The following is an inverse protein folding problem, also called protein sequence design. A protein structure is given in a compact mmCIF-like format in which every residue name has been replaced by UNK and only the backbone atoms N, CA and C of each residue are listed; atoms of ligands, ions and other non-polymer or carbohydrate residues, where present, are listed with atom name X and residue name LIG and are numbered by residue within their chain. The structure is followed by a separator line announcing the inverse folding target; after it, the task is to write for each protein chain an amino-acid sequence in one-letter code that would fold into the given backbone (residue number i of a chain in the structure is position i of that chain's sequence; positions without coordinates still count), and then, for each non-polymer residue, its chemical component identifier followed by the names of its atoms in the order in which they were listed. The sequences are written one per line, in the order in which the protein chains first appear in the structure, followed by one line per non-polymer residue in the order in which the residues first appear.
data_IF_937457863151
#
_entry.id   IF_937457863151
#
_cell.length_a   1.000
_cell.length_b   1.000
_cell.length_c   1.000
_cell.angle_alpha   90.00
_cell.angle_beta   90.00
_cell.angle_gamma   90.00
#
_symmetry.space_group_name_H-M   'P 1'
#
loop_
_entity.id
_entity.type
_entity.pdbx_description
1 polymer ?
#
# COMPACT_ATOMS: atom_id res chain seq x y z
N UNK A 1 -6.05 12.20 37.40
CA UNK A 1 -6.63 12.79 36.82
C UNK A 1 -6.17 13.38 35.39
N UNK A 2 -6.10 12.93 34.01
CA UNK A 2 -5.61 13.85 33.00
C UNK A 2 -6.56 13.42 32.05
N UNK A 3 -7.41 14.90 30.96
CA UNK A 3 -8.31 14.53 30.49
C UNK A 3 -7.78 14.56 29.05
N UNK A 4 -8.06 13.04 28.42
CA UNK A 4 -8.20 12.87 27.12
C UNK A 4 -8.33 13.69 26.14
N UNK A 5 -7.77 14.01 25.30
CA UNK A 5 -8.14 15.46 23.78
C UNK A 5 -9.26 15.12 23.20
N UNK A 6 -9.46 13.93 23.17
CA UNK A 6 -10.57 13.45 21.82
C UNK A 6 -11.67 13.72 22.49
N UNK A 7 -11.99 13.65 23.56
CA UNK A 7 -13.78 14.02 24.17
C UNK A 7 -14.76 15.00 23.21
N UNK A 8 -13.96 15.79 22.81
CA UNK A 8 -14.86 17.08 22.05
C UNK A 8 -15.08 16.98 20.44
N UNK A 9 -14.25 15.72 19.30
CA UNK A 9 -14.42 15.75 18.73
C UNK A 9 -16.07 15.03 17.94
N UNK A 10 -16.22 13.92 18.84
CA UNK A 10 -17.41 13.27 18.18
C UNK A 10 -18.24 13.47 19.39
N UNK A 11 -19.43 14.46 19.16
CA UNK A 11 -20.68 14.25 20.11
C UNK A 11 -21.24 13.12 19.44
N UNK A 12 -22.06 12.55 20.18
CA UNK A 12 -22.71 11.26 19.92
C UNK A 12 -24.18 11.73 18.65
N UNK A 13 -24.45 12.79 18.59
CA UNK A 13 -24.84 13.35 17.32
C UNK A 13 -24.41 13.28 16.10
N UNK A 14 -23.39 13.46 16.10
CA UNK A 14 -22.44 13.38 14.86
C UNK A 14 -22.51 12.35 13.89
N UNK A 15 -21.73 11.23 15.01
CA UNK A 15 -21.63 9.82 14.25
C UNK A 15 -23.27 9.38 14.21
N UNK A 16 -24.16 9.64 15.02
CA UNK A 16 -25.55 9.46 14.93
C UNK A 16 -26.56 9.65 13.45
N UNK A 17 -25.14 11.36 13.14
CA UNK A 17 -26.14 11.67 11.90
C UNK A 17 -25.44 11.13 10.55
N UNK A 18 -24.26 10.27 10.83
CA UNK A 18 -23.68 10.55 9.85
C UNK A 18 -23.69 8.94 9.24
N UNK A 19 -24.02 8.34 10.74
CA UNK A 19 -24.13 6.66 10.25
C UNK A 19 -25.84 6.58 9.75
N UNK A 20 -26.67 7.47 10.22
CA UNK A 20 -27.98 7.92 9.91
C UNK A 20 -28.15 8.37 8.30
N UNK A 21 -27.36 9.32 7.64
CA UNK A 21 -27.08 9.19 6.57
C UNK A 21 -26.61 8.00 5.36
N UNK A 22 -25.77 6.98 6.12
CA UNK A 22 -24.94 6.05 5.40
C UNK A 22 -26.42 4.81 5.99
N UNK A 23 -27.41 4.87 6.61
CA UNK A 23 -28.10 3.38 6.61
C UNK A 23 -29.78 4.15 5.92
N UNK A 24 -29.76 5.17 5.34
CA UNK A 24 -30.74 5.65 4.64
C UNK A 24 -30.66 5.50 2.83
N UNK A 25 -28.80 4.67 2.51
CA UNK A 25 -28.45 4.83 1.39
C UNK A 25 -28.75 3.25 1.09
N UNK A 26 -29.28 2.52 1.81
CA UNK A 26 -29.34 0.84 2.42
C UNK A 26 -30.87 0.64 1.59
N UNK A 27 -31.31 1.36 1.90
CA UNK A 27 -32.89 1.24 1.82
C UNK A 27 -34.06 2.03 0.86
N UNK A 28 -33.99 1.85 -0.41
CA UNK A 28 -34.93 2.59 -1.25
C UNK A 28 -35.03 2.11 -2.38
N UNK A 29 -35.80 0.65 -2.79
CA UNK A 29 -36.66 0.41 -3.73
C UNK A 29 -38.22 0.64 -3.60
N UNK A 30 -38.22 1.61 -4.66
CA UNK A 30 -40.14 1.69 -5.01
C UNK A 30 -40.50 3.13 -5.29
N UNK A 31 -39.94 3.21 -6.53
CA UNK A 31 -41.31 4.27 -7.34
C UNK A 31 -42.21 5.59 -6.97
N UNK A 32 -41.82 6.35 -8.36
CA UNK A 32 -42.42 7.03 -9.02
C UNK A 32 -42.09 8.95 -9.33
N UNK A 33 -41.56 9.17 -9.91
CA UNK A 33 -41.75 10.49 -11.15
C UNK A 33 -41.51 11.87 -10.48
N UNK A 34 -40.21 12.52 -11.15
CA UNK A 34 -40.16 13.94 -12.01
C UNK A 34 -40.37 15.00 -11.13
N UNK A 35 -39.74 16.10 -11.70
CA UNK A 35 -38.32 16.03 -12.01
C UNK A 35 -37.54 17.54 -11.67
N UNK A 36 -36.05 17.60 -11.99
CA UNK A 36 -35.16 18.78 -12.25
C UNK A 36 -34.56 19.22 -11.04
N UNK A 37 -33.52 18.21 -10.44
CA UNK A 37 -32.19 18.87 -9.71
C UNK A 37 -31.30 18.28 -10.57
N UNK A 38 -30.01 19.00 -11.06
CA UNK A 38 -29.04 18.64 -11.70
C UNK A 38 -28.31 17.69 -11.12
N UNK A 39 -28.32 16.43 -10.91
CA UNK A 39 -27.33 15.46 -10.40
C UNK A 39 -25.82 15.16 -11.02
N UNK A 40 -24.96 15.91 -10.61
CA UNK A 40 -23.40 15.39 -10.85
C UNK A 40 -23.89 13.75 -11.09
N UNK A 41 -23.49 13.28 -12.33
CA UNK A 41 -23.99 12.06 -13.08
C UNK A 41 -22.38 11.49 -12.83
N UNK A 42 -21.86 11.30 -11.19
CA UNK A 42 -20.92 10.00 -11.10
C UNK A 42 -21.25 8.89 -12.13
N UNK A 43 -21.02 8.90 -12.96
CA UNK A 43 -21.39 7.74 -13.88
C UNK A 43 -20.93 6.29 -13.02
N UNK A 44 -21.74 5.55 -12.86
CA UNK A 44 -21.61 4.11 -12.01
C UNK A 44 -20.91 3.15 -13.51
N UNK A 45 -19.59 3.53 -13.56
CA UNK A 45 -18.85 2.26 -14.30
C UNK A 45 -18.59 1.12 -13.04
N UNK A 46 -19.53 0.30 -13.59
CA UNK A 46 -19.40 -0.98 -12.95
C UNK A 46 -18.16 -1.60 -13.45
N UNK A 47 -16.80 -1.45 -13.44
CA UNK A 47 -16.11 -1.87 -13.89
C UNK A 47 -16.18 -3.34 -13.52
N UNK A 48 -16.43 -4.61 -13.74
CA UNK A 48 -16.12 -5.68 -13.82
C UNK A 48 -14.99 -6.40 -14.01
N UNK A 49 -14.36 -6.32 -12.92
CA UNK A 49 -12.89 -7.02 -12.26
C UNK A 49 -12.39 -8.27 -12.44
N UNK A 50 -11.86 -8.79 -14.42
CA UNK A 50 -11.70 -10.16 -14.43
C UNK A 50 -10.76 -10.44 -13.57
N UNK A 51 -10.88 -12.07 -13.07
CA UNK A 51 -10.25 -12.78 -12.57
C UNK A 51 -8.66 -12.68 -12.75
N UNK A 52 -8.27 -12.40 -14.09
CA UNK A 52 -6.72 -12.79 -14.67
C UNK A 52 -6.38 -11.45 -15.18
N UNK A 53 -6.99 -10.06 -14.59
CA UNK A 53 -6.37 -8.69 -14.84
C UNK A 53 -5.13 -8.16 -14.62
N UNK A 54 -3.80 -8.33 -15.57
CA UNK A 54 -2.95 -8.09 -15.36
C UNK A 54 -2.49 -6.53 -14.87
N UNK A 55 -1.56 -6.16 -14.58
CA UNK A 55 -1.52 -4.64 -14.26
C UNK A 55 -0.50 -4.37 -14.92
N UNK A 56 -1.26 -3.58 -16.17
CA UNK A 56 -0.24 -2.87 -17.08
C UNK A 56 0.41 -1.62 -16.34
N UNK A 57 1.91 -1.94 -16.79
CA UNK A 57 2.88 -0.87 -16.06
C UNK A 57 3.46 -0.10 -17.33
N UNK A 58 3.48 1.32 -16.85
CA UNK A 58 3.62 2.08 -17.68
C UNK A 58 5.73 2.43 -17.62
N UNK A 59 5.77 3.18 -18.86
CA UNK A 59 7.77 2.87 -18.51
C UNK A 59 8.14 3.10 -17.79
N UNK A 60 8.00 4.04 -16.85
CA UNK A 60 8.93 4.16 -15.67
C UNK A 60 8.56 3.07 -14.65
N UNK A 61 7.29 2.76 -14.69
CA UNK A 61 7.12 1.62 -13.63
C UNK A 61 7.78 0.16 -13.90
N UNK A 62 7.23 -0.40 -15.15
CA UNK A 62 8.20 -1.21 -15.75
C UNK A 62 9.92 -1.34 -15.77
N UNK A 63 10.14 0.19 -16.17
CA UNK A 63 11.78 0.36 -15.59
C UNK A 63 12.19 -0.12 -14.06
N UNK A 64 11.47 0.67 -13.32
CA UNK A 64 11.45 0.06 -11.87
C UNK A 64 11.72 -1.14 -11.56
N UNK A 65 10.56 -1.96 -11.85
CA UNK A 65 10.65 -3.47 -11.49
C UNK A 65 11.42 -4.41 -12.49
N UNK A 66 11.98 -3.55 -13.66
CA UNK A 66 13.25 -4.56 -14.19
C UNK A 66 14.16 -4.15 -13.30
N UNK A 67 14.51 -2.89 -12.60
CA UNK A 67 15.35 -2.64 -12.17
C UNK A 67 16.04 -2.89 -10.66
N UNK A 68 14.81 -3.21 -9.79
CA UNK A 68 14.58 -3.81 -8.59
C UNK A 68 14.53 -5.71 -8.92
N UNK A 69 14.08 -6.12 -9.83
CA UNK A 69 14.28 -7.42 -10.26
C UNK A 69 15.57 -8.06 -10.14
N UNK A 70 16.13 -7.35 -10.93
CA UNK A 70 18.14 -7.38 -11.34
C UNK A 70 18.76 -6.97 -10.37
N UNK A 71 18.38 -6.38 -9.29
CA UNK A 71 18.65 -5.72 -8.18
C UNK A 71 18.86 -7.29 -6.86
N UNK A 72 17.84 -7.78 -7.26
CA UNK A 72 17.62 -8.88 -6.26
C UNK A 72 18.33 -10.08 -6.68
N UNK A 73 18.32 -10.31 -8.16
CA UNK A 73 19.28 -10.98 -8.69
C UNK A 73 20.56 -11.23 -8.49
N UNK A 74 21.43 -9.79 -8.54
CA UNK A 74 22.23 -9.56 -8.29
C UNK A 74 22.66 -10.04 -6.51
N UNK A 75 21.82 -9.39 -5.96
CA UNK A 75 22.51 -9.26 -4.27
C UNK A 75 22.53 -10.94 -3.96
N UNK A 76 21.38 -11.66 -4.81
CA UNK A 76 21.19 -13.51 -4.71
C UNK A 76 22.56 -14.05 -5.24
N UNK A 77 22.91 -13.57 -6.03
CA UNK A 77 24.14 -14.16 -7.02
C UNK A 77 25.20 -13.72 -6.18
N UNK A 78 25.50 -12.77 -5.80
CA UNK A 78 26.88 -12.21 -4.06
C UNK A 78 26.70 -12.85 -2.71
N UNK A 79 25.38 -13.36 -2.90
CA UNK A 79 25.61 -13.98 -1.23
C UNK A 79 25.79 -15.47 -1.48
N UNK A 80 26.68 -15.92 -0.28
CA UNK A 80 26.87 -16.87 0.06
C UNK A 80 25.70 -18.18 0.26
N UNK A 81 25.74 -19.61 -0.35
CA UNK A 81 24.51 -20.04 0.16
C UNK A 81 24.18 -20.56 1.73
N UNK A 82 25.01 -19.99 2.88
CA UNK A 82 23.93 -19.52 4.24
C UNK A 82 23.34 -18.79 4.36
N UNK A 83 23.61 -17.42 3.20
CA UNK A 83 22.55 -16.40 3.97
C UNK A 83 21.47 -16.18 3.42
N UNK A 84 20.63 -17.12 4.01
CA UNK A 84 19.11 -17.29 4.00
C UNK A 84 18.24 -15.99 3.84
N UNK A 85 18.67 -14.81 4.52
CA UNK A 85 18.02 -13.46 3.91
C UNK A 85 18.30 -12.92 2.97
N UNK A 86 18.82 -13.29 1.95
CA UNK A 86 19.45 -12.63 1.01
C UNK A 86 18.97 -13.53 0.02
N UNK A 87 18.64 -14.81 0.31
CA UNK A 87 18.38 -15.99 -0.96
C UNK A 87 16.59 -15.96 -1.07
N UNK A 88 16.41 -15.70 0.29
CA UNK A 88 14.64 -15.72 0.37
C UNK A 88 14.27 -14.15 0.27
N UNK A 89 14.83 -13.23 -0.31
CA UNK A 89 14.70 -11.78 -0.71
C UNK A 89 13.58 -11.72 -1.62
N UNK A 90 12.16 -11.31 -1.84
CA UNK A 90 11.35 -10.85 -2.48
C UNK A 90 10.34 -9.33 -2.43
N UNK A 91 10.64 -9.37 -3.49
CA UNK A 91 9.72 -7.82 -3.45
C UNK A 91 8.58 -7.55 -3.85
N UNK A 92 7.70 -6.72 -3.40
CA UNK A 92 6.52 -6.71 -3.63
C UNK A 92 5.99 -5.21 -3.68
N UNK A 93 5.33 -4.72 -4.32
CA UNK A 93 4.39 -3.12 -4.23
C UNK A 93 3.08 -3.35 -3.37
N UNK A 94 3.07 -2.89 -2.61
CA UNK A 94 1.54 -2.86 -1.90
C UNK A 94 0.71 -1.80 -1.77
N UNK A 95 -0.26 -2.25 -1.35
CA UNK A 95 -1.66 -1.31 -0.60
C UNK A 95 -1.98 -0.38 -2.32
N UNK A 96 -1.97 1.07 -1.68
CA UNK A 96 -2.63 2.04 -2.46
C UNK A 96 -2.96 1.96 -3.80
N UNK A 97 -1.39 1.74 -4.33
CA UNK A 97 -1.07 1.52 -6.13
C UNK A 97 -1.41 0.05 -6.31
N UNK A 98 -1.36 -0.43 -6.25
CA UNK A 98 -2.12 -1.70 -6.51
C UNK A 98 -3.54 -2.17 -6.59
N UNK A 99 -4.53 -1.18 -5.60
CA UNK A 99 -5.89 -1.00 -5.66
C UNK A 99 -6.22 0.12 -7.25
N UNK A 100 -5.33 1.24 -7.02
CA UNK A 100 -5.71 2.28 -8.06
C UNK A 100 -5.03 1.56 -9.22
N UNK A 101 -4.39 1.07 -9.71
CA UNK A 101 -3.92 0.59 -10.77
C UNK A 101 -5.25 -0.63 -11.33
N UNK A 102 -5.83 -1.57 -10.40
CA UNK A 102 -7.35 -1.98 -10.92
C UNK A 102 -7.82 -0.91 -11.18
N UNK A 103 -8.23 0.04 -10.53
CA UNK A 103 -9.33 1.09 -10.92
C UNK A 103 -9.22 1.67 -12.07
N UNK A 104 -7.70 1.85 -12.70
CA UNK A 104 -7.41 2.70 -14.23
C UNK A 104 -7.72 3.60 -13.47
N UNK A 105 -6.71 3.82 -12.05
CA UNK A 105 -6.37 5.25 -11.86
C UNK A 105 -4.58 5.55 -11.66
N UNK A 106 -3.86 6.18 -12.05
CA UNK A 106 -2.44 6.53 -11.86
C UNK A 106 -2.11 6.64 -10.54
N UNK A 107 -1.28 6.04 -10.27
CA UNK A 107 -0.68 6.85 -8.72
C UNK A 107 1.09 6.58 -9.09
N UNK A 108 1.63 7.98 -8.42
CA UNK A 108 3.31 8.04 -8.32
C UNK A 108 3.83 7.45 -7.07
N UNK A 109 3.24 7.59 -6.05
CA UNK A 109 3.08 6.62 -4.81
C UNK A 109 3.05 5.24 -4.82
N UNK A 110 4.34 4.95 -4.81
CA UNK A 110 4.55 3.12 -4.34
C UNK A 110 5.62 2.64 -3.41
N UNK A 111 4.75 1.68 -2.65
CA UNK A 111 5.18 0.94 -1.51
C UNK A 111 5.96 -0.23 -1.75
N UNK A 112 7.14 0.06 -1.84
CA UNK A 112 7.89 -1.57 -1.89
C UNK A 112 7.92 -2.12 -0.86
N UNK A 113 7.34 -3.17 -0.38
CA UNK A 113 7.55 -4.10 0.44
C UNK A 113 8.49 -5.34 0.21
N UNK A 114 9.25 -5.40 1.47
CA UNK A 114 10.51 -5.99 1.75
C UNK A 114 10.58 -7.25 2.43
N UNK A 115 10.68 -8.30 2.30
CA UNK A 115 10.17 -9.53 2.90
C UNK A 115 11.72 -9.72 4.13
N UNK A 116 13.16 -9.98 3.76
CA UNK A 116 14.05 -10.12 4.38
C UNK A 116 15.47 -9.29 4.74
N UNK A 117 14.85 -8.37 4.43
CA UNK A 117 15.95 -6.57 4.43
C UNK A 117 15.05 -5.39 5.39
N UNK A 118 15.58 -4.64 6.03
CA UNK A 118 15.23 -3.24 6.37
C UNK A 118 14.72 -2.79 4.72
N UNK A 119 14.24 -1.66 5.05
CA UNK A 119 14.19 -0.72 3.69
C UNK A 119 15.36 0.00 3.75
N UNK A 120 15.82 0.29 4.89
CA UNK A 120 17.25 0.98 4.47
C UNK A 120 18.24 0.27 3.96
N UNK A 121 18.45 -0.96 4.72
CA UNK A 121 19.46 -1.77 3.94
C UNK A 121 19.48 -2.02 2.26
N UNK A 122 18.00 -2.61 2.14
CA UNK A 122 17.65 -2.37 0.65
C UNK A 122 18.00 -1.45 -0.32
N UNK A 123 17.24 -0.48 0.10
CA UNK A 123 17.49 0.94 -0.23
C UNK A 123 19.31 1.68 -0.93
N UNK A 124 19.69 0.97 0.40
CA UNK A 124 21.52 1.61 0.12
C UNK A 124 21.56 0.42 -0.52
N UNK A 125 21.67 -0.75 -0.54
CA UNK A 125 22.12 -2.00 -1.89
C UNK A 125 21.82 -1.50 -3.27
N UNK A 126 20.52 -1.22 -3.64
CA UNK A 126 20.29 -1.02 -4.95
C UNK A 126 20.75 0.35 -5.22
N UNK A 127 20.78 1.45 -4.62
CA UNK A 127 21.31 2.54 -4.82
C UNK A 127 23.06 2.13 -5.18
N UNK A 128 23.53 1.18 -4.68
CA UNK A 128 25.37 1.18 -5.12
C UNK A 128 25.00 0.23 -6.37
N UNK A 129 24.09 -1.03 -6.62
CA UNK A 129 23.63 -1.46 -7.50
C UNK A 129 23.19 -0.55 -9.33
N UNK A 130 22.49 0.30 -8.96
CA UNK A 130 22.47 1.37 -9.67
C UNK A 130 23.58 2.46 -10.97
N UNK A 131 24.43 2.78 -9.41
CA UNK A 131 25.44 3.16 -9.62
C UNK A 131 26.74 2.42 -9.87
N UNK A 132 26.85 1.37 -10.02
CA UNK A 132 27.81 0.46 -10.88
C UNK A 132 27.30 0.08 -12.12
N UNK A 133 25.89 -0.15 -12.35
CA UNK A 133 25.42 -0.18 -13.31
C UNK A 133 25.80 0.63 -14.58
N UNK A 134 25.64 2.03 -13.87
CA UNK A 134 25.86 3.22 -14.94
C UNK A 134 27.09 3.21 -15.16
N UNK A 135 28.22 2.95 -14.24
CA UNK A 135 29.67 3.21 -14.52
C UNK A 135 29.87 1.77 -15.74
N UNK A 136 29.36 0.62 -15.49
CA UNK A 136 29.91 -0.47 -16.81
C UNK A 136 29.16 -0.08 -17.93
N UNK A 137 27.85 0.61 -18.21
CA UNK A 137 27.48 1.56 -19.26
C UNK A 137 28.73 2.00 -19.89
N UNK A 138 29.17 3.20 -19.12
CA UNK A 138 30.04 4.30 -19.35
C UNK A 138 31.02 3.55 -20.23
N UNK A 139 31.64 2.85 -19.17
CA UNK A 139 32.94 1.78 -19.82
C UNK A 139 32.63 0.80 -20.95
N UNK A 140 31.22 0.69 -21.05
CA UNK A 140 31.40 -0.45 -22.28
C UNK A 140 31.19 0.56 -23.40
N UNK A 141 30.91 1.78 -23.56
CA UNK A 141 30.69 2.77 -24.37
C UNK A 141 32.16 3.56 -25.20
N UNK A 142 33.15 3.45 -23.74
CA UNK A 142 34.51 3.85 -24.54
C UNK A 142 35.15 2.92 -25.18
N UNK A 143 34.60 1.85 -25.59
CA UNK A 143 35.40 1.18 -26.69
C UNK A 143 34.71 1.06 -27.84
N UNK A 144 33.86 1.48 -27.86
CA UNK A 144 33.09 1.32 -29.50
C UNK A 144 32.90 2.80 -29.77
N UNK A 145 34.03 3.90 -30.12
CA UNK A 145 33.72 5.23 -30.31
C UNK A 145 34.51 5.40 -31.54
N UNK A 146 34.43 4.60 -32.45
CA UNK A 146 34.49 5.16 -34.11
C UNK A 146 33.81 5.10 -35.15
N UNK A 147 32.28 5.75 -35.10
CA UNK A 147 31.55 6.41 -36.04
C UNK A 147 30.85 7.03 -35.28
N UNK A 148 30.48 8.21 -35.43
CA UNK A 148 29.43 8.58 -34.70
C UNK A 148 28.33 9.06 -35.95
N UNK A 149 27.10 8.65 -36.01
CA UNK A 149 25.96 8.97 -36.33
C UNK A 149 24.85 9.34 -35.35
N UNK A 150 24.03 10.97 -35.64
CA UNK A 150 23.95 11.50 -34.85
C UNK A 150 22.21 10.77 -34.91
N UNK A 151 21.41 10.21 -34.48
CA UNK A 151 20.37 8.89 -33.83
C UNK A 151 20.12 10.14 -32.32
N UNK A 152 19.11 10.78 -32.93
CA UNK A 152 17.95 11.34 -31.62
C UNK A 152 17.46 10.35 -31.16
N UNK A 153 18.38 10.18 -29.59
CA UNK A 153 18.25 8.83 -29.11
C UNK A 153 19.08 9.44 -27.57
N UNK A 154 18.30 10.47 -26.49
CA UNK A 154 18.83 10.88 -25.57
C UNK A 154 19.10 10.05 -24.59
N UNK A 155 20.68 9.63 -24.15
CA UNK A 155 20.97 8.92 -23.41
C UNK A 155 20.52 9.35 -22.17
N UNK A 156 19.38 8.02 -21.58
CA UNK A 156 18.85 8.34 -19.80
C UNK A 156 19.67 8.16 -19.16
N UNK A 157 20.46 9.04 -18.48
CA UNK A 157 21.45 8.61 -17.20
C UNK A 157 20.04 8.57 -15.95
N UNK A 158 20.08 7.68 -15.21
CA UNK A 158 19.04 7.27 -14.03
C UNK A 158 19.45 6.97 -13.27
N UNK A 159 19.73 8.37 -12.67
CA UNK A 159 19.98 8.85 -11.12
C UNK A 159 18.85 8.90 -10.15
N UNK A 160 19.24 7.52 -9.04
CA UNK A 160 18.00 7.85 -7.58
C UNK A 160 18.14 9.06 -7.38
N UNK A 161 17.29 9.98 -6.77
CA UNK A 161 17.26 10.90 -6.10
C UNK A 161 18.04 10.65 -4.95
N UNK A 162 18.91 11.64 -4.19
CA UNK A 162 19.39 11.37 -2.85
C UNK A 162 18.58 10.64 -1.87
N UNK A 163 18.58 9.56 -1.46
CA UNK A 163 18.10 9.08 -0.63
C UNK A 163 17.93 9.59 0.67
N UNK A 164 16.82 10.13 0.93
CA UNK A 164 16.46 10.83 2.13
C UNK A 164 16.28 9.76 3.35
N UNK A 165 17.47 9.40 4.19
CA UNK A 165 17.34 8.64 5.38
C UNK A 165 16.05 9.20 6.21
N UNK A 166 14.72 9.14 6.47
CA UNK A 166 13.72 9.49 7.26
C UNK A 166 14.32 8.86 8.53
N UNK A 167 15.13 9.71 9.17
CA UNK A 167 15.21 8.79 11.06
C UNK A 167 13.98 8.36 11.72
N UNK A 168 13.75 7.45 12.47
CA UNK A 168 12.61 6.67 13.19
C UNK A 168 12.07 7.71 13.51
N UNK A 169 10.71 8.60 12.63
CA UNK A 169 10.20 9.79 13.71
C UNK A 169 9.80 9.58 14.98
N UNK A 170 9.85 9.25 15.88
CA UNK A 170 9.99 8.68 17.14
C UNK A 170 7.83 9.30 17.57
N UNK A 171 7.27 9.77 16.92
CA UNK A 171 5.81 10.52 16.82
C UNK A 171 5.01 9.65 16.03
N UNK A 172 5.83 9.10 15.15
CA UNK A 172 4.61 7.75 13.85
C UNK A 172 5.00 6.52 14.20
N UNK A 173 6.27 6.40 14.39
CA UNK A 173 6.30 5.01 14.66
C UNK A 173 7.71 4.74 15.34
N UNK A 174 7.81 4.47 16.40
CA UNK A 174 8.95 4.26 16.99
C UNK A 174 9.97 3.01 16.93
N UNK A 175 9.98 1.52 15.29
CA UNK A 175 10.56 0.64 15.60
C UNK A 175 10.37 0.62 13.90
N UNK A 176 10.27 1.72 12.57
CA UNK A 176 10.28 1.45 11.72
C UNK A 176 11.12 2.15 10.79
N UNK A 177 12.76 1.64 10.13
CA UNK A 177 13.28 2.54 9.45
C UNK A 177 12.78 1.82 7.82
N UNK A 178 11.99 3.32 7.50
CA UNK A 178 12.25 3.20 6.17
C UNK A 178 12.69 4.27 5.13
N UNK A 179 12.75 3.93 3.94
CA UNK A 179 13.82 4.80 3.17
C UNK A 179 13.26 5.48 1.88
N UNK A 180 13.13 6.66 1.82
CA UNK A 180 12.06 7.20 0.92
C UNK A 180 13.03 7.60 0.06
N UNK A 181 12.85 8.05 -2.31
CA UNK A 181 13.41 8.34 -2.58
C UNK A 181 12.73 8.54 -4.23
N UNK A 182 12.95 9.41 -5.04
CA UNK A 182 12.34 9.42 -6.26
C UNK A 182 13.06 8.51 -7.37
N UNK A 183 11.76 8.42 -8.19
CA UNK A 183 12.57 7.81 -9.94
C UNK A 183 12.07 8.05 -10.83
N UNK A 184 12.80 8.67 -11.46
CA UNK A 184 11.77 8.89 -12.68
C UNK A 184 10.16 9.71 -12.79
N UNK A 185 10.33 9.84 -11.34
CA UNK A 185 9.04 10.78 -11.14
C UNK A 185 7.97 9.71 -9.93
N UNK A 186 8.49 8.84 -9.73
CA UNK A 186 7.63 7.64 -9.13
C UNK A 186 8.31 8.20 -7.46
N UNK A 187 7.48 8.32 -6.57
CA UNK A 187 7.86 8.37 -4.92
C UNK A 187 7.99 6.61 -4.61
N UNK A 188 9.00 6.38 -3.91
CA UNK A 188 9.15 5.27 -3.50
C UNK A 188 9.43 5.31 -1.85
N UNK A 189 8.46 4.78 -1.27
CA UNK A 189 8.99 4.00 -0.05
C UNK A 189 9.23 2.57 0.02
N UNK A 190 10.27 2.58 0.75
CA UNK A 190 10.77 0.57 1.23
C UNK A 190 10.70 0.64 2.35
N UNK A 191 9.61 -0.25 2.62
CA UNK A 191 9.23 -0.80 3.62
C UNK A 191 9.19 -2.15 4.03
N UNK A 192 9.63 -2.70 5.49
CA UNK A 192 9.60 -4.11 5.34
C UNK A 192 8.16 -4.66 5.99
N UNK A 193 8.42 -5.90 5.33
CA UNK A 193 6.95 -6.84 5.67
C UNK A 193 7.34 -7.19 7.26
N UNK A 194 5.93 -6.39 7.94
CA UNK A 194 5.91 -6.45 9.71
C UNK A 194 4.84 -7.56 9.88
N UNK A 195 5.71 -8.32 11.07
CA UNK A 195 4.75 -9.05 11.82
C UNK A 195 4.65 -8.52 13.13
N UNK A 196 3.52 -8.10 13.78
CA UNK A 196 3.19 -7.39 15.56
C UNK A 196 2.93 -8.65 16.18
N UNK A 197 3.48 -8.59 16.83
CA UNK A 197 3.40 -9.28 18.58
C UNK A 197 2.84 -8.71 19.14
N UNK A 198 1.42 -8.24 20.37
CA UNK A 198 0.77 -7.27 20.95
C UNK A 198 1.59 -7.84 22.40
N UNK A 199 1.92 -7.73 22.73
CA UNK A 199 2.55 -8.26 24.47
C UNK A 199 1.87 -7.82 25.41
N UNK A 200 1.10 -6.51 25.16
CA UNK A 200 0.34 -6.18 26.74
C UNK A 200 -1.27 -5.62 25.82
N UNK A 201 -2.15 -6.06 26.87
CA UNK A 201 -3.47 -6.05 26.01
C UNK A 201 -3.76 -4.08 25.52
N UNK A 202 -2.81 -3.86 26.80
CA UNK A 202 -2.72 -2.09 27.18
C UNK A 202 -1.61 -1.19 26.33
N UNK A 203 -0.81 -1.92 25.40
CA UNK A 203 0.59 -1.25 24.37
C UNK A 203 -0.21 -0.87 23.23
N UNK A 204 -0.13 0.21 22.72
CA UNK A 204 -0.40 0.27 21.33
C UNK A 204 0.97 0.33 20.29
N UNK A 205 1.78 -0.32 20.76
CA UNK A 205 3.26 -0.21 20.57
C UNK A 205 3.36 -2.09 20.49
N UNK A 206 3.82 -2.61 19.44
CA UNK A 206 4.14 -3.87 19.28
C UNK A 206 5.46 -4.06 20.18
N UNK A 207 5.49 -5.27 20.62
CA UNK A 207 6.30 -5.81 21.92
C UNK A 207 7.73 -6.24 20.87
N UNK A 208 7.89 -6.46 20.37
CA UNK A 208 8.80 -6.63 18.89
C UNK A 208 7.88 -6.41 17.53
N UNK A 209 9.15 -6.16 16.61
CA UNK A 209 8.93 -6.22 15.41
C UNK A 209 9.59 -6.86 14.61
N UNK A 210 8.87 -8.09 13.62
CA UNK A 210 10.21 -9.00 13.19
C UNK A 210 9.57 -9.26 11.50
N UNK A 211 10.45 -10.05 10.83
CA UNK A 211 10.49 -9.57 9.55
C UNK A 211 9.13 -10.82 9.57
N UNK A 212 8.01 -10.04 9.06
CA UNK A 212 6.37 -11.04 8.97
C UNK A 212 6.57 -11.48 7.35
N UNK A 213 5.31 -12.49 6.89
CA UNK A 213 4.95 -13.17 5.68
C UNK A 213 4.07 -11.97 5.13
N UNK A 214 3.80 -12.09 4.30
CA UNK A 214 2.75 -10.89 3.04
C UNK A 214 1.78 -11.62 3.77
N UNK A 215 0.99 -12.31 4.21
CA UNK A 215 -0.59 -12.60 5.41
C UNK A 215 -0.32 -11.66 6.33
N UNK A 216 0.44 -11.54 7.30
CA UNK A 216 1.02 -11.19 8.42
C UNK A 216 0.67 -9.26 8.31
N UNK A 217 1.49 -8.91 7.17
CA UNK A 217 1.19 -7.20 7.01
C UNK A 217 0.02 -7.09 5.96
N UNK A 218 -0.61 -8.45 5.45
CA UNK A 218 -2.08 -8.03 4.94
C UNK A 218 -3.10 -7.81 6.39
N UNK A 219 -2.83 -8.59 6.97
CA UNK A 219 -3.99 -8.80 8.12
C UNK A 219 -3.98 -7.76 8.88
N UNK A 220 -2.60 -6.60 9.67
CA UNK A 220 -2.34 -5.22 10.04
C UNK A 220 -2.89 -4.57 9.68
N UNK A 221 -3.18 -4.18 7.82
CA UNK A 221 -3.69 -3.49 7.17
C UNK A 221 -5.12 -3.05 7.55
N UNK A 222 -5.52 -1.67 7.05
CA UNK A 222 -6.69 -1.16 7.36
C UNK A 222 -7.76 -1.55 6.74
N UNK A 223 -8.06 -1.76 5.44
CA UNK A 223 -9.13 -2.22 4.48
C UNK A 223 -8.24 -3.34 3.43
N UNK A 224 -9.04 -4.20 3.33
CA UNK A 224 -8.48 -6.00 1.74
C UNK A 224 -8.26 -5.46 1.13
N UNK A 225 -8.87 -4.01 0.35
CA UNK A 225 -8.83 -3.36 -0.94
C UNK A 225 -7.56 -2.93 -0.77
N UNK A 226 -6.49 -2.72 0.53
CA UNK A 226 -5.14 -1.94 0.63
C UNK A 226 -4.86 -2.93 0.93
N UNK A 227 -4.81 -4.16 1.11
CA UNK A 227 -3.90 -5.12 1.10
C UNK A 227 -3.58 -6.28 0.33
N UNK A 228 -3.50 -5.94 -1.31
CA UNK A 228 -3.38 -6.40 -2.15
C UNK A 228 -1.75 -5.89 -2.22
N UNK A 229 -0.86 -7.05 -3.02
CA UNK A 229 0.23 -6.65 -3.46
C UNK A 229 0.58 -7.10 -5.42
N UNK A 230 1.60 -6.93 -5.67
CA UNK A 230 1.95 -6.79 -6.68
C UNK A 230 3.46 -7.32 -6.67
N UNK A 231 3.81 -9.00 -7.01
CA UNK A 231 4.98 -9.27 -6.95
C UNK A 231 5.56 -8.71 -8.37
N UNK A 232 7.12 -7.58 -7.69
CA UNK A 232 8.01 -7.35 -8.53
C UNK A 232 8.33 -8.39 -9.88
N UNK A 233 8.64 -10.14 -9.28
CA UNK A 233 9.45 -10.91 -9.59
C UNK A 233 8.73 -11.59 -10.76
N UNK A 234 7.14 -11.88 -10.55
CA UNK A 234 6.40 -13.08 -10.75
C UNK A 234 5.31 -11.80 -11.73
N UNK A 235 4.92 -10.62 -11.70
CA UNK A 235 4.25 -9.93 -12.46
C UNK A 235 2.84 -10.26 -12.08
N UNK A 236 2.04 -11.33 -10.60
CA UNK A 236 1.25 -11.69 -10.14
C UNK A 236 0.88 -10.64 -9.30
N UNK A 237 -0.75 -10.35 -9.22
CA UNK A 237 -1.34 -9.73 -8.37
C UNK A 237 -1.30 -11.14 -7.08
N UNK A 238 -1.14 -10.61 -5.67
CA UNK A 238 -1.54 -11.40 -4.71
C UNK A 238 -2.12 -11.02 -3.56
N UNK A 239 -3.52 -11.60 -3.00
CA UNK A 239 -4.71 -11.37 -2.54
C UNK A 239 -4.15 -12.29 -1.18
N UNK A 240 -3.58 -11.87 -0.44
CA UNK A 240 -3.43 -12.67 0.83
C UNK A 240 -4.51 -12.60 1.74
N UNK A 241 -5.42 -11.96 1.71
CA UNK A 241 -6.53 -11.75 2.90
C UNK A 241 -7.99 -12.75 2.07
N UNK A 242 -7.55 -12.86 0.57
CA UNK A 242 -8.66 -14.04 0.04
C UNK A 242 -9.71 -12.89 -0.49
N UNK A 243 -10.24 -11.90 -0.07
CA UNK A 243 -11.09 -10.82 -0.01
C UNK A 243 -10.83 -9.64 -0.78
N UNK A 244 -9.70 -9.36 -1.04
CA UNK A 244 -9.66 -7.91 -1.55
C UNK A 244 -9.64 -7.83 -2.92
N UNK A 245 -9.61 -8.49 -4.09
CA UNK A 245 -10.08 -8.62 -4.89
C UNK A 245 -11.23 -8.78 -5.15
N UNK A 246 -12.12 -9.51 -4.41
CA UNK A 246 -13.70 -9.66 -4.64
C UNK A 246 -14.54 -8.25 -4.11
N UNK A 247 -14.02 -7.72 -3.07
CA UNK A 247 -14.29 -6.86 -2.14
C UNK A 247 -14.31 -5.21 -3.42
N UNK A 248 -12.78 -5.60 -4.25
CA UNK A 248 -12.77 -4.05 -4.90
C UNK A 248 -13.54 -4.48 -6.23
N UNK A 249 -14.09 -5.27 -6.56
CA UNK A 249 -15.01 -6.02 -7.90
C UNK A 249 -16.25 -5.19 -7.58
N UNK A 250 -16.81 -5.65 -6.37
CA UNK A 250 -18.48 -5.53 -5.51
C UNK A 250 -18.21 -4.27 -5.09
N UNK A 251 -17.40 -3.13 -4.73
CA UNK A 251 -17.10 -1.96 -4.38
C UNK A 251 -17.29 -2.07 -2.59
N UNK A 252 -16.77 -2.87 -1.77
CA UNK A 252 -17.08 -2.92 -0.42
C UNK A 252 -15.82 -3.15 0.57
N UNK A 253 -16.00 -2.03 1.23
CA UNK A 253 -15.07 -2.11 2.38
C UNK A 253 -15.22 -2.72 3.53
N UNK A 254 -14.02 -3.60 3.74
CA UNK A 254 -13.91 -4.49 4.83
C UNK A 254 -12.58 -4.88 5.51
N UNK A 255 -12.36 -4.39 6.63
CA UNK A 255 -11.22 -5.02 7.54
C UNK A 255 -10.67 -6.54 6.89
N UNK A 256 -9.54 -6.38 6.99
CA UNK A 256 -8.31 -8.04 6.84
C UNK A 256 -9.26 -9.28 8.02
N UNK A 257 -9.24 -8.52 9.67
CA UNK A 257 -9.22 -8.76 10.27
C UNK A 257 -10.60 -8.47 11.15
N UNK A 258 -11.62 -9.16 12.11
CA UNK A 258 -13.22 -9.01 12.85
C UNK A 258 -12.65 -7.26 12.81
N UNK A 259 -13.47 -6.30 12.60
CA UNK A 259 -13.68 -5.07 12.89
C UNK A 259 -13.62 -4.50 14.01
N UNK A 260 -14.23 -4.80 15.29
CA UNK A 260 -13.74 -4.95 16.81
C UNK A 260 -12.45 -4.91 16.67
N UNK A 261 -11.70 -5.99 16.92
CA UNK A 261 -10.18 -6.25 16.52
C UNK A 261 -9.32 -4.91 16.26
N UNK A 262 -9.88 -4.74 14.80
CA UNK A 262 -8.73 -3.38 13.81
C UNK A 262 -9.20 -2.16 14.83
N UNK A 263 -10.21 -2.14 15.53
CA UNK A 263 -10.44 -0.94 16.02
C UNK A 263 -10.03 -0.22 17.25
N UNK A 264 -9.90 -1.86 17.93
CA UNK A 264 -9.16 -1.58 18.61
C UNK A 264 -7.61 -1.46 19.08
N UNK A 265 -7.10 -1.75 18.28
CA UNK A 265 -5.58 -1.76 17.79
C UNK A 265 -5.08 0.10 17.23
N UNK A 266 -6.24 0.17 16.46
CA UNK A 266 -6.20 1.70 15.86
C UNK A 266 -7.79 1.97 15.47
N UNK A 267 -8.12 3.06 16.60
CA UNK A 267 -9.57 3.36 16.08
C UNK A 267 -9.47 4.36 15.11
N UNK A 268 -8.73 5.05 14.53
CA UNK A 268 -8.51 5.56 13.37
C UNK A 268 -8.63 5.03 11.87
N UNK A 269 -8.59 3.37 11.93
CA UNK A 269 -8.71 2.48 11.30
C UNK A 269 -10.45 2.63 10.63
N UNK A 270 -11.10 3.25 11.77
CA UNK A 270 -12.40 3.46 11.66
C UNK A 270 -12.97 4.54 10.46
N UNK A 271 -12.27 5.63 11.03
CA UNK A 271 -12.19 7.08 10.23
C UNK A 271 -11.95 6.87 8.57
N UNK A 272 -10.76 5.71 8.89
CA UNK A 272 -10.13 5.75 7.04
C UNK A 272 -10.82 4.81 6.30
N UNK A 273 -12.05 3.62 7.05
CA UNK A 273 -12.67 2.86 6.52
C UNK A 273 -13.95 3.85 5.65
N UNK A 274 -14.49 4.98 6.65
CA UNK A 274 -15.53 5.98 6.20
C UNK A 274 -15.03 6.51 5.29
N UNK A 275 -14.11 7.09 5.26
CA UNK A 275 -13.34 8.02 4.42
C UNK A 275 -12.84 7.38 2.69
N UNK A 276 -12.52 5.92 2.73
CA UNK A 276 -12.56 5.29 2.06
C UNK A 276 -14.37 5.03 1.33
N UNK A 277 -15.06 4.31 1.84
CA UNK A 277 -16.42 4.09 1.43
C UNK A 277 -16.96 5.79 0.79
N UNK A 278 -16.42 6.79 1.28
CA UNK A 278 -16.97 7.95 0.99
C UNK A 278 -16.23 8.35 -0.56
N UNK A 279 -14.88 7.81 -0.57
CA UNK A 279 -13.68 8.23 -1.85
C UNK A 279 -14.62 7.65 -2.95
N UNK A 280 -14.44 6.39 -2.76
CA UNK A 280 -14.95 5.44 -3.81
C UNK A 280 -16.66 5.08 -4.63
N UNK A 281 -17.08 5.23 -3.08
CA UNK A 281 -18.87 5.34 -3.37
C UNK A 281 -19.03 4.00 -3.00
N UNK A 282 -18.39 3.08 -2.21
CA UNK A 282 -18.35 1.69 -1.82
C UNK A 282 -18.92 1.48 -0.84
N UNK A 283 -19.82 0.20 -0.14
CA UNK A 283 -20.47 0.02 1.49
C UNK A 283 -19.66 -0.25 2.37
N UNK A 284 -19.68 -0.16 3.65
CA UNK A 284 -19.30 -0.77 4.50
C UNK A 284 -19.61 -2.18 4.42
N UNK A 285 -18.98 -3.26 4.79
CA UNK A 285 -18.94 -4.44 5.67
C UNK A 285 -19.84 -4.33 6.65
N UNK A 286 -20.67 -5.16 7.07
CA UNK A 286 -21.45 -5.28 8.06
C UNK A 286 -21.06 -5.34 9.80
N UNK A 287 -19.88 -5.82 9.44
CA UNK A 287 -18.99 -6.23 10.40
C UNK A 287 -18.05 -5.03 11.21
N UNK A 288 -18.01 -3.91 10.11
CA UNK A 288 -17.88 -2.67 10.38
C UNK A 288 -19.27 -1.73 11.02
N UNK A 289 -20.23 -1.33 10.31
CA UNK A 289 -21.49 -1.17 10.55
C UNK A 289 -21.62 -1.26 12.25
N UNK A 290 -21.48 -2.69 12.47
CA UNK A 290 -21.67 -3.40 13.70
C UNK A 290 -20.67 -2.24 14.72
N UNK A 291 -19.72 -2.58 14.74
CA UNK A 291 -18.38 -2.24 15.54
C UNK A 291 -18.47 -1.03 15.53
N UNK A 292 -18.76 -0.32 14.77
CA UNK A 292 -18.82 1.29 14.57
C UNK A 292 -20.55 1.76 15.98
N UNK A 293 -21.45 1.00 15.70
CA UNK A 293 -22.22 1.01 16.74
C UNK A 293 -22.53 0.63 17.86
N UNK A 294 -21.43 -0.45 18.12
CA UNK A 294 -21.70 -0.44 19.12
C UNK A 294 -20.79 0.27 20.34
N UNK A 295 -21.38 0.40 21.48
CA UNK A 295 -21.11 1.01 22.96
C UNK A 295 -19.74 1.17 23.26
N UNK A 296 -19.36 1.97 23.38
CA UNK A 296 -17.81 2.13 24.05
C UNK A 296 -17.78 1.96 24.83
N UNK A 297 -18.63 1.63 26.01
CA UNK A 297 -18.55 1.08 27.34
C UNK A 297 -17.91 -0.35 27.35
N UNK A 298 -17.96 -1.16 26.29
CA UNK A 298 -17.57 -2.91 26.29
C UNK A 298 -16.41 -2.82 25.60
N UNK A 299 -15.61 -1.56 25.05
CA UNK A 299 -14.01 -2.12 25.04
C UNK A 299 -13.41 -1.63 26.10
N UNK A 300 -13.09 -2.93 27.04
CA UNK A 300 -12.82 -2.67 28.15
C UNK A 300 -11.13 -2.93 27.97
#
# INVERSE_FOLDING_TARGET
MRLNPLRNYFDQQGLSRLMGCLKRRTTSTTDHNQPNQKRLLVSRMTMRIKKDQEIELNRAESKLCQLLNQSVSHLKASASSTNQDLNSLTLRIAGGWVRDKLLGVQSNDLDIAISSLTGQDFATRFSSYLRDQQRLKREGQSENQTTKEAGDGGEETFELGKIATIEARPDQSKHLETATTTFLGLDLDFVQLRSEEYGDQDSRIPSSVRFGTPLEDALRRDITINSLFYNVHTGAIEDHTGKGLEDLEVGLIRTPLPAEHTFKDDPLRLLRCIRFATRFGYRLDADIVSAATSDPSELH
#
